data_IF_321713230764
#
_entry.id   IF_321713230764
#
_cell.length_a   1.000
_cell.length_b   1.000
_cell.length_c   1.000
_cell.angle_alpha   90.00
_cell.angle_beta   90.00
_cell.angle_gamma   90.00
#
_symmetry.space_group_name_H-M   'P 1'
#
loop_
_entity.id
_entity.type
_entity.pdbx_description
1 polymer ?
#
# COMPACT_ATOMS: atom_id res chain seq x y z
N UNK A 1 -10.41 11.34 24.83
CA UNK A 1 -9.23 10.35 24.74
C UNK A 1 -8.97 9.91 22.85
N UNK A 2 -7.76 9.68 22.16
CA UNK A 2 -7.47 9.98 20.99
C UNK A 2 -7.39 8.12 20.79
N UNK A 3 -8.33 7.46 19.89
CA UNK A 3 -8.30 6.22 20.07
C UNK A 3 -7.41 5.26 19.31
N UNK A 4 -7.28 6.14 18.09
CA UNK A 4 -6.16 5.61 17.17
C UNK A 4 -4.33 5.76 17.78
N UNK A 5 -4.76 6.33 19.15
CA UNK A 5 -3.18 6.02 19.83
C UNK A 5 -3.41 5.13 20.27
N UNK A 6 -4.25 4.17 20.61
CA UNK A 6 -4.57 3.25 21.39
C UNK A 6 -4.44 1.76 20.72
N UNK A 7 -4.93 1.82 19.53
CA UNK A 7 -4.67 0.74 18.73
C UNK A 7 -3.84 -0.01 18.57
N UNK A 8 -3.39 -2.00 18.91
CA UNK A 8 -2.19 -2.08 18.73
C UNK A 8 -2.38 -2.33 16.99
N UNK A 9 -1.28 -2.87 16.79
CA UNK A 9 -1.00 -2.92 14.72
C UNK A 9 -2.10 -3.65 14.37
N UNK A 10 -2.54 -4.81 14.86
CA UNK A 10 -3.69 -5.89 14.33
C UNK A 10 -4.89 -5.45 14.38
N UNK A 11 -5.17 -4.53 15.32
CA UNK A 11 -6.61 -3.32 15.40
C UNK A 11 -6.37 -2.31 14.30
N UNK A 12 -4.76 -1.79 14.21
CA UNK A 12 -5.22 -1.10 12.82
C UNK A 12 -5.40 -1.25 11.36
N UNK A 13 -4.84 -2.94 11.43
CA UNK A 13 -4.74 -3.65 10.14
C UNK A 13 -6.23 -3.73 9.87
N UNK A 14 -7.32 -4.44 11.20
CA UNK A 14 -8.69 -4.54 11.35
C UNK A 14 -9.32 -3.06 10.66
N UNK A 15 -9.18 -2.15 11.41
CA UNK A 15 -10.03 -0.65 10.98
C UNK A 15 -9.27 -0.64 9.23
N UNK A 16 -8.22 -0.67 8.91
CA UNK A 16 -8.02 -0.22 7.04
C UNK A 16 -8.56 -1.47 6.65
N UNK A 17 -8.75 -2.80 7.16
CA UNK A 17 -9.96 -3.69 6.42
C UNK A 17 -11.15 -3.24 6.20
N UNK A 18 -11.96 -2.41 7.22
CA UNK A 18 -12.91 -1.63 6.99
C UNK A 18 -12.98 -0.62 5.68
N UNK A 19 -12.23 -0.55 5.14
CA UNK A 19 -12.06 0.65 4.02
C UNK A 19 -12.98 -0.67 2.85
N UNK A 20 -12.73 -1.89 2.78
CA UNK A 20 -13.51 -2.60 1.84
C UNK A 20 -14.97 -2.97 2.10
N UNK A 21 -15.68 -2.63 3.21
CA UNK A 21 -16.64 -2.71 3.77
C UNK A 21 -17.95 -2.30 3.26
N UNK A 22 -18.25 -1.19 2.24
CA UNK A 22 -18.74 -0.09 1.76
C UNK A 22 -19.75 0.49 3.39
N UNK A 23 -19.16 1.54 3.95
CA UNK A 23 -19.52 2.03 4.99
C UNK A 23 -20.36 3.15 4.96
N UNK A 24 -21.33 2.94 4.88
CA UNK A 24 -22.67 3.91 5.04
C UNK A 24 -22.76 5.23 5.90
N UNK A 25 -23.38 6.59 5.62
CA UNK A 25 -22.91 7.73 6.02
C UNK A 25 -23.91 6.97 7.60
N UNK A 26 -23.48 8.09 8.85
CA UNK A 26 -23.76 7.74 10.08
C UNK A 26 -23.67 6.38 10.92
N UNK A 27 -22.96 5.18 9.82
CA UNK A 27 -22.52 4.25 10.61
C UNK A 27 -21.50 4.24 11.54
N UNK A 28 -21.99 3.43 12.46
CA UNK A 28 -20.68 3.63 13.99
C UNK A 28 -19.62 1.99 13.82
N UNK A 29 -18.26 2.70 13.31
CA UNK A 29 -17.26 1.97 13.28
C UNK A 29 -16.83 1.82 14.34
N UNK A 30 -16.41 0.06 14.96
CA UNK A 30 -16.05 -0.42 16.15
C UNK A 30 -14.96 -1.16 15.55
N UNK A 31 -13.89 -1.52 16.36
CA UNK A 31 -12.59 -2.61 16.24
C UNK A 31 -12.64 -2.91 17.36
N UNK A 32 -12.34 -3.96 17.71
CA UNK A 32 -12.78 -4.83 19.08
C UNK A 32 -13.35 -4.27 20.04
N UNK A 33 -12.42 -3.40 20.71
CA UNK A 33 -13.56 -3.17 22.17
C UNK A 33 -13.37 -1.53 21.69
N UNK A 34 -12.96 -0.90 20.77
CA UNK A 34 -12.63 0.87 20.69
C UNK A 34 -13.77 0.91 19.37
N UNK A 35 -14.02 2.41 20.04
CA UNK A 35 -15.18 2.83 19.18
C UNK A 35 -14.42 3.79 18.20
N UNK A 36 -14.14 3.86 17.23
CA UNK A 36 -13.40 4.71 16.28
C UNK A 36 -14.15 6.37 16.06
N UNK A 37 -15.72 6.16 16.02
CA UNK A 37 -16.38 6.85 15.72
C UNK A 37 -17.77 6.72 14.48
N UNK A 38 -18.29 8.22 13.75
CA UNK A 38 -19.14 7.67 12.93
C UNK A 38 -18.85 8.39 11.56
N UNK A 39 -19.40 7.24 10.61
CA UNK A 39 -19.01 7.87 9.33
C UNK A 39 -19.77 9.09 9.06
N UNK A 40 -19.22 10.22 8.48
CA UNK A 40 -19.71 11.39 8.57
C UNK A 40 -19.58 11.79 6.86
N UNK A 41 -18.57 11.24 6.16
CA UNK A 41 -18.60 11.33 4.88
C UNK A 41 -18.42 9.53 4.46
N UNK A 42 -18.91 9.65 3.35
CA UNK A 42 -18.67 8.42 2.39
C UNK A 42 -18.38 9.03 0.87
N UNK A 43 -16.95 9.20 0.49
CA UNK A 43 -16.89 9.23 -1.07
C UNK A 43 -16.64 8.02 -1.77
N UNK A 44 -17.71 8.81 -3.38
CA UNK A 44 -17.74 7.99 -4.24
C UNK A 44 -17.56 8.41 -5.59
N UNK A 45 -15.66 8.72 -5.91
CA UNK A 45 -15.76 9.44 -7.15
C UNK A 45 -15.62 8.83 -8.34
N UNK A 46 -15.73 9.85 -9.41
CA UNK A 46 -16.17 9.09 -10.63
C UNK A 46 -14.82 8.44 -11.28
N UNK A 47 -13.43 8.71 -10.89
CA UNK A 47 -12.28 8.42 -11.10
C UNK A 47 -11.62 7.19 -10.21
N UNK A 48 -12.43 6.88 -9.44
CA UNK A 48 -12.33 5.18 -8.53
C UNK A 48 -12.06 5.83 -7.46
N UNK A 49 -11.62 6.28 -6.89
CA UNK A 49 -11.86 7.16 -5.22
C UNK A 49 -12.75 6.49 -4.39
N UNK A 50 -12.45 5.67 -3.53
CA UNK A 50 -13.27 5.42 -2.77
C UNK A 50 -12.57 5.93 -1.35
N UNK A 51 -13.26 6.51 -0.32
CA UNK A 51 -12.50 6.82 1.15
C UNK A 51 -13.57 7.36 1.92
N UNK A 52 -13.44 7.14 3.31
CA UNK A 52 -14.16 6.96 4.20
C UNK A 52 -13.90 8.18 5.54
N UNK A 53 -14.31 9.29 5.91
CA UNK A 53 -14.49 9.81 6.79
C UNK A 53 -15.03 9.92 8.21
N UNK A 54 -14.37 9.42 9.17
CA UNK A 54 -15.06 8.63 10.12
C UNK A 54 -14.70 10.12 11.35
N UNK A 55 -15.47 10.37 12.02
CA UNK A 55 -15.17 11.12 13.14
C UNK A 55 -15.75 10.86 14.80
N UNK A 56 -15.17 10.99 15.65
CA UNK A 56 -15.52 11.71 17.02
C UNK A 56 -15.37 13.06 17.66
N UNK A 57 -15.51 12.86 19.02
CA UNK A 57 -15.37 14.42 19.37
C UNK A 57 -14.12 14.64 19.63
N UNK A 58 -13.10 14.18 19.58
CA UNK A 58 -11.30 14.34 19.55
C UNK A 58 -10.50 13.87 18.59
N UNK A 59 -11.04 12.95 17.68
CA UNK A 59 -10.24 12.61 16.21
C UNK A 59 -10.64 12.54 15.03
N UNK A 60 -10.37 12.53 14.36
CA UNK A 60 -11.22 12.02 12.98
C UNK A 60 -10.10 11.22 11.93
N UNK A 61 -10.49 9.89 11.68
CA UNK A 61 -10.01 8.71 10.81
C UNK A 61 -10.38 9.13 9.14
N UNK A 62 -9.79 8.87 8.39
CA UNK A 62 -9.39 8.90 7.17
C UNK A 62 -9.39 7.48 6.58
N UNK A 63 -9.73 6.49 5.55
CA UNK A 63 -9.44 5.47 5.33
C UNK A 63 -9.77 5.61 3.87
N UNK A 64 -8.62 5.40 3.20
CA UNK A 64 -8.59 5.05 1.45
C UNK A 64 -8.72 3.55 1.35
N UNK A 65 -9.33 3.32 0.40
CA UNK A 65 -9.85 1.97 -0.13
C UNK A 65 -8.93 1.66 -1.30
N UNK A 66 -8.53 0.53 -1.30
CA UNK A 66 -7.53 0.20 -2.30
C UNK A 66 -8.28 -0.29 -3.38
N UNK A 67 -8.21 -0.91 -4.46
CA UNK A 67 -8.91 -1.72 -5.72
C UNK A 67 -9.55 -2.72 -5.60
N UNK A 68 -10.76 -2.82 -6.07
CA UNK A 68 -12.42 -3.80 -5.22
C UNK A 68 -12.17 -5.13 -5.83
N UNK A 69 -11.14 -5.49 -6.98
CA UNK A 69 -10.92 -7.41 -7.34
C UNK A 69 -10.28 -8.01 -6.45
N UNK A 70 -9.94 -7.94 -5.33
CA UNK A 70 -9.36 -8.61 -4.36
C UNK A 70 -10.27 -9.47 -3.69
N UNK A 71 -11.77 -9.22 -3.60
CA UNK A 71 -12.22 -9.94 -2.13
C UNK A 71 -13.57 -11.27 -3.38
N UNK A 72 -13.63 -10.71 -4.74
CA UNK A 72 -14.39 -11.74 -5.42
C UNK A 72 -14.00 -12.28 -6.58
N UNK A 73 -12.57 -12.12 -6.48
CA UNK A 73 -11.85 -12.16 -8.61
C UNK A 73 -11.12 -13.51 -8.84
N UNK A 74 -11.09 -13.55 -9.69
CA UNK A 74 -10.12 -14.61 -10.10
C UNK A 74 -8.51 -14.19 -9.90
N UNK A 75 -7.97 -14.76 -9.90
CA UNK A 75 -6.37 -14.43 -10.72
C UNK A 75 -5.56 -13.33 -11.52
N UNK A 76 -6.47 -13.48 -12.29
CA UNK A 76 -6.86 -12.69 -14.10
C UNK A 76 -7.25 -11.09 -13.45
N UNK A 77 -8.72 -11.21 -13.13
CA UNK A 77 -9.39 -10.40 -12.72
C UNK A 77 -8.33 -9.18 -11.67
N UNK A 78 -8.15 -9.78 -10.49
CA UNK A 78 -6.90 -9.36 -9.43
C UNK A 78 -5.20 -8.80 -10.53
N UNK A 79 -5.16 -9.59 -11.19
CA UNK A 79 -3.89 -8.77 -12.43
C UNK A 79 -4.33 -7.45 -13.03
N UNK A 80 -5.52 -7.39 -14.11
CA UNK A 80 -6.03 -6.66 -14.52
C UNK A 80 -6.79 -5.36 -14.36
N UNK A 81 -7.12 -5.15 -13.01
CA UNK A 81 -7.39 -4.29 -12.21
C UNK A 81 -6.13 -3.82 -11.03
N UNK A 82 -5.49 -4.47 -10.73
CA UNK A 82 -4.37 -4.09 -9.50
C UNK A 82 -3.55 -3.19 -11.42
N UNK A 83 -3.25 -3.48 -12.29
CA UNK A 83 -2.39 -3.09 -13.87
C UNK A 83 -3.08 -2.11 -14.27
N UNK A 84 -4.28 -1.98 -14.47
CA UNK A 84 -5.22 -0.63 -14.68
C UNK A 84 -4.81 0.62 -13.65
N UNK A 85 -4.92 0.45 -12.47
CA UNK A 85 -4.69 1.14 -11.52
C UNK A 85 -3.62 1.88 -11.28
N UNK A 86 -2.40 0.84 -11.35
CA UNK A 86 -0.85 1.03 -10.92
C UNK A 86 0.32 1.57 -12.31
N UNK A 87 -0.23 1.10 -13.17
CA UNK A 87 0.62 1.11 -14.41
C UNK A 87 0.49 2.53 -15.14
N UNK A 88 -0.44 3.55 -15.17
CA UNK A 88 -0.28 4.71 -14.75
C UNK A 88 0.94 5.72 -14.36
N UNK A 89 0.52 5.23 -12.78
CA UNK A 89 1.41 5.74 -11.86
C UNK A 89 2.83 5.31 -12.14
N UNK A 90 2.93 4.30 -11.89
CA UNK A 90 4.47 3.62 -12.63
C UNK A 90 4.82 4.20 -13.76
N UNK A 91 4.05 4.03 -15.10
CA UNK A 91 4.37 4.91 -16.43
C UNK A 91 4.56 6.76 -16.12
N UNK A 92 3.82 7.32 -14.68
CA UNK A 92 4.45 8.44 -14.66
C UNK A 92 6.09 8.61 -13.07
N UNK A 93 5.79 7.32 -13.15
CA UNK A 93 7.40 7.76 -12.01
C UNK A 93 8.22 7.49 -13.03
N UNK A 94 8.29 6.78 -14.25
CA UNK A 94 9.52 6.10 -14.81
C UNK A 94 9.64 7.42 -16.44
N UNK A 95 8.32 8.31 -16.91
CA UNK A 95 8.44 9.03 -17.50
C UNK A 95 8.81 10.37 -16.75
N UNK A 96 9.73 11.15 -17.58
CA UNK A 96 10.24 12.41 -16.84
C UNK A 96 8.54 13.36 -17.91
N UNK A 97 7.77 12.83 -17.99
CA UNK A 97 6.23 13.78 -18.37
C UNK A 97 5.56 13.45 -16.80
N UNK A 98 5.36 14.63 -16.16
CA UNK A 98 4.55 14.40 -14.90
C UNK A 98 3.22 14.48 -14.88
N UNK A 99 2.49 13.18 -15.64
CA UNK A 99 1.07 12.82 -15.79
C UNK A 99 0.50 11.98 -14.35
N UNK A 100 0.05 12.85 -13.47
CA UNK A 100 -0.43 12.20 -12.07
C UNK A 100 -1.48 12.40 -12.33
N UNK A 101 -2.26 11.07 -11.98
CA UNK A 101 -3.68 10.55 -12.31
C UNK A 101 -4.57 11.07 -11.50
N UNK A 102 -6.07 11.36 -11.83
CA UNK A 102 -7.18 12.53 -11.34
C UNK A 102 -7.12 11.80 -10.08
N UNK A 103 -7.19 10.59 -9.76
CA UNK A 103 -7.67 9.59 -8.44
C UNK A 103 -7.00 10.27 -7.36
N UNK A 104 -5.54 10.72 -7.91
CA UNK A 104 -4.05 11.32 -6.55
C UNK A 104 -4.62 12.58 -6.38
N UNK A 105 -5.57 13.27 -7.24
CA UNK A 105 -5.07 14.45 -6.98
C UNK A 105 -6.69 14.55 -6.01
N UNK A 106 -7.96 13.44 -6.45
CA UNK A 106 -8.66 13.91 -5.69
C UNK A 106 -8.61 13.53 -4.40
N UNK A 107 -7.97 12.42 -4.18
CA UNK A 107 -7.43 12.12 -2.80
C UNK A 107 -6.69 13.11 -2.02
N UNK A 108 -6.09 14.28 -2.32
CA UNK A 108 -5.21 14.93 -2.00
C UNK A 108 -6.48 15.85 -1.52
N UNK A 109 -7.13 16.59 -2.68
CA UNK A 109 -8.44 17.65 -2.39
C UNK A 109 -9.08 17.15 -0.88
N UNK A 110 -9.28 15.96 -0.93
CA UNK A 110 -10.56 14.98 0.36
C UNK A 110 -9.79 15.20 1.35
N UNK A 111 -8.38 15.37 1.69
CA UNK A 111 -7.19 15.26 3.01
C UNK A 111 -7.96 17.00 2.86
N UNK A 112 -7.20 17.96 2.36
CA UNK A 112 -7.35 19.05 2.43
C UNK A 112 -8.70 19.41 3.16
N UNK A 113 -9.77 19.65 2.57
CA UNK A 113 -11.19 19.16 2.93
C UNK A 113 -11.51 18.94 4.38
N UNK A 114 -11.08 17.74 4.48
CA UNK A 114 -11.30 16.92 5.72
C UNK A 114 -10.72 17.14 6.86
N UNK A 115 -9.37 18.09 6.38
CA UNK A 115 -8.34 19.13 7.54
C UNK A 115 -9.48 20.63 7.91
N UNK A 116 -9.97 20.92 6.61
CA UNK A 116 -10.84 21.61 6.72
C UNK A 116 -12.03 22.37 7.91
N UNK A 117 -12.48 20.99 7.04
CA UNK A 117 -13.68 20.62 7.67
C UNK A 117 -13.98 20.27 9.34
N UNK A 118 -12.64 19.81 9.80
CA UNK A 118 -12.28 19.18 11.53
C UNK A 118 -11.06 20.08 11.44
N UNK A 119 -11.19 21.88 11.40
CA UNK A 119 -10.04 22.51 12.12
C UNK A 119 -9.93 22.31 13.80
N UNK A 120 -8.42 22.13 14.02
CA UNK A 120 -7.82 22.13 15.05
C UNK A 120 -8.08 20.38 15.77
N UNK A 121 -8.66 19.73 14.84
CA UNK A 121 -8.57 18.10 15.25
C UNK A 121 -7.36 17.59 14.82
N UNK A 122 -6.95 16.38 15.29
CA UNK A 122 -5.87 15.70 14.73
C UNK A 122 -6.50 14.40 13.72
N UNK A 123 -5.58 14.43 12.59
CA UNK A 123 -6.72 13.36 11.17
C UNK A 123 -4.97 11.73 11.71
N UNK A 124 -5.74 11.19 11.53
CA UNK A 124 -5.49 9.60 11.41
C UNK A 124 -5.91 8.98 9.83
N UNK A 125 -4.90 8.64 9.34
CA UNK A 125 -4.67 8.19 7.77
C UNK A 125 -4.61 6.43 7.53
N UNK A 126 -5.38 5.94 6.97
CA UNK A 126 -5.52 3.95 6.98
C UNK A 126 -5.39 4.23 4.92
N UNK A 127 -4.59 3.17 4.75
CA UNK A 127 -4.54 2.64 3.06
C UNK A 127 -3.69 1.73 2.89
N UNK A 128 -4.42 0.69 2.26
CA UNK A 128 -3.87 -0.46 1.74
C UNK A 128 -3.80 0.11 0.32
N UNK A 129 -2.80 -1.20 -0.20
CA UNK A 129 -2.54 -1.09 -1.74
C UNK A 129 -2.68 0.35 -2.19
N UNK A 130 -3.83 0.59 -3.45
CA UNK A 130 -3.84 1.87 -4.02
C UNK A 130 -4.50 2.76 -3.00
N UNK A 131 -5.17 2.37 -1.75
CA UNK A 131 -5.40 3.45 -0.95
C UNK A 131 -4.26 4.18 -0.09
N UNK A 132 -3.09 3.22 0.18
CA UNK A 132 -1.57 3.69 0.75
C UNK A 132 -1.15 4.75 -0.44
N UNK A 133 -1.26 4.55 -1.60
CA UNK A 133 -0.39 5.18 -2.97
C UNK A 133 -1.42 6.38 -2.92
N UNK A 134 -2.89 6.59 -2.84
CA UNK A 134 -3.85 7.51 -2.91
C UNK A 134 -3.45 8.53 -1.33
N UNK A 135 -2.89 7.54 -0.06
CA UNK A 135 -2.83 8.99 1.27
C UNK A 135 -1.40 8.86 1.00
N UNK A 136 -0.43 8.37 0.19
CA UNK A 136 1.14 9.11 0.09
C UNK A 136 1.07 10.39 -0.66
N UNK A 137 0.37 10.53 -1.63
CA UNK A 137 -0.08 11.63 -2.32
C UNK A 137 -0.64 12.51 -1.92
N UNK A 138 -1.84 12.59 -1.13
CA UNK A 138 -2.47 13.33 -0.62
C UNK A 138 -1.52 13.90 0.99
N UNK A 139 -0.52 13.29 1.43
CA UNK A 139 0.18 13.38 2.60
C UNK A 139 1.51 14.89 1.99
N UNK A 140 1.89 14.13 0.82
CA UNK A 140 2.38 15.08 0.04
C UNK A 140 2.54 16.16 -0.61
N UNK A 141 0.95 16.72 -0.61
CA UNK A 141 0.23 18.07 -0.93
C UNK A 141 0.03 18.35 0.15
N UNK A 142 -0.59 17.61 1.33
CA UNK A 142 -1.04 18.36 2.61
C UNK A 142 -0.77 19.65 2.91
N UNK A 143 -1.86 20.78 3.09
CA UNK A 143 -1.08 22.37 3.13
C UNK A 143 -1.19 22.37 4.70
N UNK A 144 -1.40 21.54 5.50
CA UNK A 144 -1.91 21.50 7.07
C UNK A 144 -1.39 20.44 7.47
N UNK A 145 0.03 19.82 7.61
CA UNK A 145 0.87 18.94 7.92
C UNK A 145 1.02 18.91 9.50
N UNK A 146 0.51 19.68 9.93
CA UNK A 146 0.81 19.63 11.48
C UNK A 146 -0.50 19.19 12.16
N UNK A 147 -1.76 19.36 11.50
CA UNK A 147 -2.92 18.15 11.16
C UNK A 147 -3.13 16.77 11.61
N UNK A 148 -1.89 16.23 11.05
CA UNK A 148 -2.12 15.09 10.63
C UNK A 148 -1.35 14.34 12.27
N UNK A 149 -1.97 12.95 12.69
CA UNK A 149 -1.53 12.33 13.94
C UNK A 149 -0.99 11.32 13.62
N UNK A 150 -1.24 10.29 12.90
CA UNK A 150 -0.54 9.45 12.04
C UNK A 150 -0.72 8.83 10.83
N UNK A 151 -0.20 8.15 9.97
CA UNK A 151 -0.48 7.62 8.59
C UNK A 151 -0.29 6.29 8.73
N UNK A 152 -1.01 5.35 9.05
CA UNK A 152 -0.47 3.70 8.50
C UNK A 152 -0.59 3.33 7.35
N UNK A 153 -0.15 2.60 6.46
CA UNK A 153 0.48 2.54 4.93
C UNK A 153 0.74 1.13 4.87
N UNK A 154 -0.01 0.27 3.94
CA UNK A 154 0.19 -0.96 3.79
C UNK A 154 0.14 -1.27 2.63
N UNK A 155 1.28 -1.95 2.11
CA UNK A 155 1.79 -2.91 0.58
C UNK A 155 1.04 -1.89 -0.28
N UNK A 156 1.73 -0.54 -0.54
CA UNK A 156 1.66 0.64 -1.50
C UNK A 156 2.94 0.22 -1.72
N UNK A 157 3.03 0.74 -3.53
CA UNK A 157 4.15 1.54 -4.36
C UNK A 157 4.65 2.70 -3.41
N UNK A 158 5.55 3.13 -3.37
CA UNK A 158 6.15 3.90 -2.75
C UNK A 158 6.82 4.92 -4.30
N UNK A 159 5.81 6.01 -3.88
CA UNK A 159 5.55 6.94 -4.93
C UNK A 159 6.94 8.41 -4.78
N UNK A 160 7.11 8.41 -3.89
CA UNK A 160 8.56 9.44 -3.53
C UNK A 160 9.16 10.14 -4.69
N UNK A 161 9.39 9.16 -5.71
CA UNK A 161 9.98 9.30 -7.23
C UNK A 161 9.56 10.39 -7.66
N UNK A 162 7.75 10.35 -7.60
CA UNK A 162 6.53 11.45 -8.53
C UNK A 162 6.84 12.85 -7.82
N UNK A 163 7.40 13.21 -6.94
CA UNK A 163 7.14 14.17 -5.75
C UNK A 163 8.12 15.25 -6.51
N UNK A 164 7.75 16.17 -6.41
CA UNK A 164 8.67 17.75 -6.24
C UNK A 164 9.37 17.72 -5.51
N UNK A 165 10.22 18.76 -5.56
CA UNK A 165 11.11 19.18 -3.74
C UNK A 165 10.15 19.64 -3.00
N UNK A 166 9.32 20.65 -3.67
CA UNK A 166 7.95 20.93 -2.75
C UNK A 166 7.47 20.14 -1.62
N UNK A 167 6.68 18.72 -2.60
CA UNK A 167 6.37 17.74 -1.96
C UNK A 167 6.96 16.76 -1.21
N UNK A 168 8.02 16.72 -1.31
CA UNK A 168 9.11 15.67 -0.60
C UNK A 168 10.02 16.90 0.55
N UNK A 169 9.62 17.93 0.99
CA UNK A 169 9.69 18.66 2.21
C UNK A 169 8.34 18.57 2.56
N UNK A 170 7.38 18.34 2.58
CA UNK A 170 6.26 18.03 2.78
C UNK A 170 6.20 17.12 3.61
N UNK A 171 5.92 15.54 2.69
CA UNK A 171 6.21 14.52 4.00
C UNK A 171 7.81 13.93 5.15
N UNK A 172 8.54 14.93 4.06
CA UNK A 172 9.99 14.90 5.28
C UNK A 172 9.14 15.59 7.40
N UNK A 173 8.66 16.63 6.69
CA UNK A 173 7.87 17.14 8.20
C UNK A 173 7.34 16.18 8.90
N UNK A 174 6.74 15.36 8.34
CA UNK A 174 6.05 14.19 8.88
C UNK A 174 6.36 12.56 8.76
N UNK A 175 7.54 12.87 9.21
CA UNK A 175 8.17 11.28 8.61
C UNK A 175 8.06 10.93 9.90
N UNK A 176 8.11 10.87 10.92
CA UNK A 176 7.77 10.21 12.30
C UNK A 176 6.47 9.81 12.17
N UNK A 177 5.46 10.64 11.35
CA UNK A 177 3.69 10.14 11.46
C UNK A 177 3.73 9.10 10.89
N UNK A 178 4.18 8.88 9.71
CA UNK A 178 4.03 8.52 8.19
C UNK A 178 4.43 6.56 8.59
N UNK A 179 3.73 5.63 8.57
CA UNK A 179 4.43 4.19 8.94
C UNK A 179 4.46 3.29 7.89
N UNK A 180 4.82 2.93 6.71
CA UNK A 180 4.91 2.49 5.41
C UNK A 180 5.29 0.97 5.83
N UNK A 181 4.26 -0.18 5.94
CA UNK A 181 4.24 -1.44 6.27
C UNK A 181 4.30 -1.81 4.70
N UNK A 182 5.64 -2.46 4.61
CA UNK A 182 6.02 -3.40 2.95
C UNK A 182 6.86 -4.75 3.75
N UNK A 183 5.85 -5.70 2.78
CA UNK A 183 6.06 -6.84 2.66
C UNK A 183 7.25 -7.06 1.31
N UNK A 184 8.48 -7.19 1.22
CA UNK A 184 9.36 -7.44 -0.05
C UNK A 184 9.23 -9.02 -0.74
N UNK A 185 7.79 -9.67 -0.49
CA UNK A 185 7.17 -10.42 -1.08
C UNK A 185 6.00 -10.07 -2.31
N UNK A 186 5.43 -9.55 -1.55
CA UNK A 186 4.55 -8.64 -2.12
C UNK A 186 4.83 -8.42 -4.09
N UNK A 187 3.96 -8.52 -4.53
CA UNK A 187 4.33 -8.69 -5.95
C UNK A 187 4.14 -6.83 -6.46
N UNK A 188 3.50 -6.14 -5.50
CA UNK A 188 2.62 -5.15 -5.48
C UNK A 188 3.33 -3.99 -5.12
N UNK A 189 4.40 -4.12 -4.47
CA UNK A 189 4.91 -3.31 -3.36
C UNK A 189 6.17 -2.93 -4.69
N UNK A 190 6.76 -1.37 -5.18
CA UNK A 190 7.96 -1.24 -5.65
C UNK A 190 8.38 0.00 -5.37
N UNK A 191 9.64 0.26 -5.71
CA UNK A 191 10.37 1.62 -4.97
C UNK A 191 10.66 1.45 -3.82
N UNK A 192 10.54 0.33 -3.10
CA UNK A 192 11.51 0.38 -1.85
C UNK A 192 12.18 0.67 -1.50
N UNK A 193 12.98 1.23 -0.41
CA UNK A 193 14.27 1.67 0.56
C UNK A 193 14.19 2.19 2.25
N UNK A 194 15.47 1.38 2.09
CA UNK A 194 16.15 1.93 3.39
C UNK A 194 16.27 3.32 4.07
N UNK A 195 16.37 3.91 3.07
CA UNK A 195 16.38 5.48 2.86
C UNK A 195 16.24 6.44 3.01
N UNK A 196 16.17 7.50 2.67
CA UNK A 196 15.34 8.78 3.02
C UNK A 196 14.38 8.92 1.77
N UNK A 197 14.80 8.36 0.85
CA UNK A 197 13.62 7.87 -0.72
C UNK A 197 12.38 7.73 -0.68
N UNK A 198 11.76 7.38 0.36
CA UNK A 198 10.70 7.07 0.89
C UNK A 198 9.84 7.85 1.66
N UNK A 199 8.14 7.52 0.95
CA UNK A 199 7.43 8.19 2.16
C UNK A 199 7.00 7.48 3.47
N UNK A 200 7.57 8.24 4.56
CA UNK A 200 7.90 7.78 5.79
C UNK A 200 8.87 7.03 6.30
N UNK A 201 8.38 6.42 7.51
CA UNK A 201 9.01 5.14 7.82
C UNK A 201 9.19 4.04 7.21
N UNK A 202 9.99 2.87 7.27
CA UNK A 202 10.07 1.47 6.44
C UNK A 202 9.35 0.92 7.54
N UNK A 203 8.42 0.17 7.87
CA UNK A 203 7.87 -0.82 8.36
C UNK A 203 8.46 -2.42 7.73
N UNK A 204 9.47 -3.00 7.52
CA UNK A 204 9.54 -4.13 6.96
C UNK A 204 8.68 -5.05 7.74
N UNK A 205 7.68 -5.95 7.31
CA UNK A 205 6.89 -7.31 7.96
C UNK A 205 7.90 -8.28 7.53
N UNK A 206 7.54 -9.06 8.35
CA UNK A 206 7.97 -10.55 8.86
C UNK A 206 7.21 -11.54 8.43
N UNK A 207 7.51 -12.13 6.88
CA UNK A 207 6.53 -12.64 6.35
C UNK A 207 7.07 -13.70 5.70
N UNK A 208 6.37 -14.58 5.61
CA UNK A 208 7.15 -15.86 4.02
C UNK A 208 6.53 -15.66 3.40
N UNK A 209 7.27 -16.04 2.27
CA UNK A 209 6.67 -16.33 0.32
C UNK A 209 5.08 -17.11 0.50
N UNK A 210 4.45 -16.52 0.27
CA UNK A 210 2.98 -17.41 -0.60
C UNK A 210 2.35 -16.86 -1.19
N UNK A 211 1.11 -17.27 -1.64
CA UNK A 211 0.43 -17.01 -2.97
C UNK A 211 0.46 -15.73 -3.26
N UNK A 212 0.24 -14.78 -4.42
CA UNK A 212 0.97 -13.45 -4.47
C UNK A 212 -0.32 -12.71 -4.13
N UNK A 213 -1.90 -13.05 -4.02
CA UNK A 213 -2.80 -12.38 -3.92
C UNK A 213 -3.05 -12.40 -2.73
N UNK A 214 -2.29 -13.45 -1.86
CA UNK A 214 -2.65 -13.77 -0.41
C UNK A 214 -1.06 -12.75 -0.11
N UNK A 215 -0.46 -12.46 -0.09
CA UNK A 215 1.09 -12.15 0.48
C UNK A 215 0.45 -10.19 0.08
N UNK A 216 -0.08 -9.91 -0.87
CA UNK A 216 -0.65 -8.57 -1.09
C UNK A 216 -2.10 -8.28 -0.29
N UNK A 217 -2.60 -9.27 -0.18
CA UNK A 217 -3.97 -8.78 1.12
C UNK A 217 -2.73 -8.74 2.51
N UNK A 218 -3.75 -9.64 3.46
CA UNK A 218 -3.01 -9.98 4.71
C UNK A 218 -2.76 -11.23 4.97
N UNK A 219 -2.30 -12.10 4.11
CA UNK A 219 -1.39 -13.31 4.51
C UNK A 219 0.26 -13.38 4.95
N UNK A 220 0.89 -12.28 4.93
CA UNK A 220 2.28 -12.17 5.59
C UNK A 220 2.00 -11.68 7.09
N UNK A 221 1.23 -11.14 7.26
CA UNK A 221 0.49 -10.54 8.52
C UNK A 221 0.37 -11.30 9.41
N UNK A 222 1.85 -11.59 10.16
CA UNK A 222 1.04 -11.79 11.39
C UNK A 222 2.33 -11.23 12.66
N UNK A 223 1.23 -11.37 13.80
CA UNK A 223 1.12 -10.86 15.24
C UNK A 223 1.52 -11.22 16.84
N UNK A 224 2.40 -10.31 17.45
CA UNK A 224 2.92 -11.14 18.56
C UNK A 224 1.26 -10.90 19.35
N UNK A 225 1.60 -11.88 20.52
CA UNK A 225 0.26 -11.89 22.12
C UNK A 225 -0.12 -10.71 21.94
N UNK A 226 0.80 -9.12 22.03
CA UNK A 226 0.31 -8.12 22.52
C UNK A 226 0.07 -6.98 21.28
N UNK A 227 -0.41 -7.63 20.26
CA UNK A 227 -1.24 -7.28 19.16
C UNK A 227 -0.14 -6.48 18.28
N UNK A 228 1.28 -6.50 18.42
CA UNK A 228 1.92 -5.88 17.60
C UNK A 228 2.49 -6.41 16.47
N UNK A 229 2.50 -6.34 15.05
CA UNK A 229 2.86 -6.92 14.12
C UNK A 229 4.69 -6.65 14.09
N UNK A 230 4.49 -8.54 13.59
CA UNK A 230 5.55 -8.45 13.71
C UNK A 230 6.63 -8.23 12.21
N UNK A 231 7.52 -6.93 12.57
CA UNK A 231 8.42 -6.99 11.86
C UNK A 231 9.71 -7.77 11.53
N UNK A 232 10.84 -7.21 10.74
CA UNK A 232 12.42 -7.67 10.73
C UNK A 232 12.86 -6.74 10.35
N UNK A 233 14.55 -6.98 10.78
CA UNK A 233 15.44 -5.80 10.84
C UNK A 233 15.39 -5.51 9.09
N UNK A 234 16.31 -5.04 8.37
CA UNK A 234 16.72 -4.85 6.95
C UNK A 234 17.70 -5.75 6.87
N UNK A 235 17.42 -6.91 5.82
CA UNK A 235 18.41 -7.83 5.64
C UNK A 235 18.64 -7.80 4.36
N UNK A 236 19.67 -8.70 4.14
CA UNK A 236 20.21 -8.92 2.42
C UNK A 236 19.50 -9.55 1.37
N UNK A 237 18.11 -10.07 1.87
CA UNK A 237 16.93 -9.68 0.96
C UNK A 237 16.26 -8.43 0.91
N UNK A 238 16.29 -7.83 1.31
CA UNK A 238 15.49 -6.80 1.30
C UNK A 238 16.50 -5.48 0.60
N UNK A 239 17.45 -5.48 0.69
CA UNK A 239 18.63 -4.75 -0.22
C UNK A 239 18.87 -5.09 -1.22
N UNK A 240 18.36 -6.66 -1.50
CA UNK A 240 18.69 -7.09 -3.22
C UNK A 240 16.94 -6.49 -3.84
N UNK A 241 16.35 -7.06 -3.46
CA UNK A 241 14.82 -6.47 -3.73
C UNK A 241 14.92 -5.07 -3.90
N UNK A 242 15.22 -4.39 -3.07
CA UNK A 242 15.32 -2.34 -3.02
C UNK A 242 16.52 -2.00 -4.23
N UNK A 243 17.61 -2.83 -4.47
CA UNK A 243 18.09 -2.58 -5.13
C UNK A 243 17.79 -3.23 -6.67
N UNK A 244 17.07 -3.90 -6.70
CA UNK A 244 16.53 -4.37 -8.13
C UNK A 244 15.44 -3.36 -8.87
N UNK A 245 14.57 -3.12 -7.82
CA UNK A 245 13.50 -2.48 -8.11
C UNK A 245 14.22 -0.85 -8.85
N UNK A 246 15.34 -0.31 -7.71
CA UNK A 246 16.00 0.60 -8.00
C UNK A 246 16.49 1.06 -9.18
N UNK A 247 16.61 -0.20 -9.67
CA UNK A 247 17.66 -0.42 -11.00
C UNK A 247 16.42 -0.27 -12.18
N UNK A 248 15.63 -0.70 -11.85
CA UNK A 248 14.00 -1.29 -12.81
C UNK A 248 13.68 0.58 -12.72
N UNK A 249 13.68 1.30 -11.71
CA UNK A 249 12.92 2.58 -12.07
C UNK A 249 14.12 3.86 -12.27
N UNK A 250 15.37 3.28 -12.48
CA UNK A 250 16.26 4.43 -12.80
C UNK A 250 16.79 4.34 -14.37
N UNK A 251 16.23 3.41 -14.86
CA UNK A 251 16.76 2.99 -16.34
C UNK A 251 15.71 3.38 -17.36
N UNK A 252 16.15 5.00 -18.14
CA UNK A 252 15.70 5.65 -18.99
C UNK A 252 15.07 4.47 -20.42
N UNK A 253 15.75 3.65 -20.98
CA UNK A 253 15.37 2.78 -22.10
C UNK A 253 14.63 1.34 -21.89
N UNK A 254 14.31 1.05 -20.72
CA UNK A 254 13.60 -0.37 -20.74
C UNK A 254 12.51 -0.01 -19.87
N UNK A 255 11.83 1.10 -20.07
CA UNK A 255 10.56 1.58 -19.88
C UNK A 255 9.39 0.83 -20.41
N UNK A 256 9.47 0.80 -21.80
CA UNK A 256 8.66 0.23 -22.65
C UNK A 256 8.98 -1.38 -22.52
N UNK A 257 9.57 -1.86 -22.11
CA UNK A 257 9.69 -2.90 -22.23
C UNK A 257 9.58 -3.67 -20.54
N UNK A 258 9.56 -2.50 -19.52
CA UNK A 258 9.12 -2.84 -18.24
C UNK A 258 7.39 -3.16 -18.22
N UNK A 259 6.96 -1.65 -19.19
CA UNK A 259 5.42 -1.41 -18.69
C UNK A 259 5.37 -2.60 -19.96
N UNK A 260 5.85 -3.04 -20.69
CA UNK A 260 4.78 -4.55 -21.78
C UNK A 260 5.39 -5.74 -20.99
N UNK A 261 6.30 -5.55 -19.79
CA UNK A 261 6.10 -6.76 -19.11
C UNK A 261 5.31 -6.74 -18.15
N UNK A 262 4.83 -5.72 -17.38
CA UNK A 262 3.84 -5.47 -16.32
C UNK A 262 2.52 -5.63 -16.93
N UNK A 263 2.45 -5.15 -18.64
CA UNK A 263 1.28 -5.09 -19.18
C UNK A 263 0.76 -6.92 -19.66
N UNK A 264 1.73 -7.08 -20.04
CA UNK A 264 1.62 -8.80 -20.23
C UNK A 264 0.99 -9.85 -18.97
N UNK A 265 -0.09 -10.06 -18.69
CA UNK A 265 -0.37 -11.53 -17.73
C UNK A 265 0.49 -12.30 -17.48
N UNK A 266 1.32 -12.76 -18.50
CA UNK A 266 1.92 -14.16 -17.85
C UNK A 266 3.43 -13.67 -17.34
N UNK A 267 3.89 -12.13 -17.97
CA UNK A 267 5.12 -11.79 -17.72
C UNK A 267 4.74 -11.59 -15.87
N UNK A 268 4.03 -10.91 -15.66
CA UNK A 268 3.76 -10.71 -14.31
C UNK A 268 3.80 -12.10 -13.48
N UNK A 269 3.30 -13.53 -13.77
CA UNK A 269 3.35 -14.40 -13.63
C UNK A 269 4.47 -15.11 -13.69
N UNK A 270 5.76 -14.57 -14.54
CA UNK A 270 6.85 -14.94 -14.50
C UNK A 270 7.45 -14.08 -13.88
N UNK A 271 7.22 -12.95 -13.82
CA UNK A 271 8.04 -12.41 -12.63
C UNK A 271 8.20 -12.71 -11.12
N UNK A 272 6.66 -13.14 -10.71
CA UNK A 272 6.58 -13.69 -9.49
C UNK A 272 7.20 -15.28 -9.03
N UNK A 273 7.25 -16.01 -10.40
CA UNK A 273 8.15 -17.45 -10.53
C UNK A 273 9.30 -16.74 -10.71
N UNK A 274 9.84 -15.64 -11.50
CA UNK A 274 11.26 -15.93 -11.24
C UNK A 274 11.70 -15.16 -10.05
N UNK A 275 11.10 -14.81 -8.96
CA UNK A 275 11.12 -14.00 -7.95
C UNK A 275 11.21 -15.14 -6.66
N UNK A 276 10.13 -15.92 -6.85
CA UNK A 276 9.90 -17.64 -6.00
C UNK A 276 10.93 -18.26 -6.36
N UNK A 277 11.51 -18.64 -7.78
CA UNK A 277 13.14 -19.06 -7.98
C UNK A 277 13.92 -18.46 -7.81
N UNK A 278 14.44 -17.17 -7.50
CA UNK A 278 15.88 -16.91 -6.94
C UNK A 278 15.68 -16.59 -5.59
N UNK A 279 14.16 -16.75 -4.94
CA UNK A 279 14.15 -16.81 -3.53
C UNK A 279 14.58 -18.24 -3.22
N UNK A 280 13.95 -19.65 -4.06
CA UNK A 280 14.44 -21.10 -4.09
C UNK A 280 16.08 -20.85 -3.93
N UNK A 281 16.82 -20.32 -5.01
CA UNK A 281 18.07 -20.41 -5.27
C UNK A 281 19.24 -19.69 -3.90
N UNK A 282 18.20 -19.04 -3.48
CA UNK A 282 18.99 -17.75 -2.40
C UNK A 282 19.05 -18.44 -0.87
N UNK A 283 17.90 -19.61 -0.77
CA UNK A 283 17.52 -19.83 0.64
C UNK A 283 17.27 -21.15 0.13
N UNK A 284 18.44 -22.56 -0.29
CA UNK A 284 18.04 -23.75 -0.37
C UNK A 284 17.56 -24.42 0.39
N UNK A 285 17.35 -24.22 2.27
CA UNK A 285 17.57 -24.78 3.34
C UNK A 285 16.02 -24.92 3.70
N UNK A 286 14.52 -23.89 2.96
CA UNK A 286 14.41 -23.61 3.57
C UNK A 286 13.04 -24.04 2.72
N UNK A 287 12.43 -25.73 3.11
CA UNK A 287 11.66 -26.54 2.63
C UNK A 287 9.90 -25.65 2.38
N UNK A 288 9.71 -24.96 2.39
CA UNK A 288 8.37 -24.64 2.22
C UNK A 288 8.46 -23.11 1.03
N UNK A 289 9.88 -22.48 1.24
CA UNK A 289 9.95 -21.57 -0.32
C UNK A 289 10.19 -22.74 -1.55
N UNK A 290 10.97 -23.73 -1.81
CA UNK A 290 10.94 -24.72 -2.49
C UNK A 290 9.46 -25.45 -2.95
N UNK A 291 8.82 -25.56 -1.82
CA UNK A 291 7.45 -26.28 -1.84
C UNK A 291 6.02 -24.82 -2.66
N UNK A 292 6.52 -23.49 -2.23
CA UNK A 292 6.26 -22.42 -2.66
C UNK A 292 6.23 -22.58 -4.40
N UNK A 293 7.61 -22.77 -4.70
CA UNK A 293 7.78 -22.60 -6.20
C UNK A 293 7.22 -23.38 -7.00
N UNK A 294 6.98 -24.27 -6.44
CA UNK A 294 6.45 -25.69 -7.18
C UNK A 294 5.36 -25.57 -7.11
N UNK A 295 4.52 -24.69 -6.06
CA UNK A 295 2.72 -24.65 -6.32
C UNK A 295 2.19 -23.62 -7.02
N UNK A 296 3.24 -22.22 -7.57
CA UNK A 296 3.27 -21.42 -8.41
C UNK A 296 3.68 -22.03 -9.39
N UNK A 297 4.91 -22.84 -10.11
CA UNK A 297 4.87 -23.82 -11.46
C UNK A 297 3.92 -24.65 -11.72
N UNK A 298 3.14 -25.43 -10.94
CA UNK A 298 2.00 -26.00 -11.07
C UNK A 298 0.48 -25.35 -11.28
N UNK A 299 0.85 -23.86 -10.65
CA UNK A 299 -0.74 -23.62 -10.79
C UNK A 299 -0.60 -22.63 -11.85
N UNK A 300 0.20 -22.73 -12.63
CA UNK A 300 0.44 -22.11 -13.86
C UNK A 300 0.32 -23.05 -15.29
N UNK A 301 0.73 -24.40 -14.77
CA UNK A 301 0.70 -25.19 -16.16
C UNK A 301 -1.22 -25.96 -16.13
N UNK A 302 -1.77 -25.58 -14.82
CA UNK A 302 -3.17 -25.89 -14.89
C UNK A 302 -3.96 -24.76 -15.42
N UNK A 303 -3.56 -24.39 -16.20
CA UNK A 303 -4.65 -23.07 -16.78
C UNK A 303 -4.00 -22.62 -18.23
N UNK A 304 -3.30 -23.34 -18.83
CA UNK A 304 -3.10 -23.27 -20.55
C UNK A 304 -4.09 -24.70 -21.47
N UNK A 305 -5.04 -25.39 -20.38
CA UNK A 305 -5.48 -26.19 -21.33
C UNK A 305 -6.88 -25.66 -21.20
#
# INVERSE_FOLDING_TARGET
MKVNEQLTDFERVELTKKAYDQLQLGQSVDVSKHHIGTVCRSVHAVDGLRAYVISNPHEVTLLFKGSYGFKKGTPQTWRDEWLKTNLPILRAMLSHERRVPSQLKTASKLLDETIHQFYGTQIYIYGHSLGSINAQFALANCHHPEAIGAAYLYEGTNIWLLFTPKERRCVAKMREKIFNYVDIYDPVTLGITETHHMVGQLRYVDSEPMKPIKQHMWGGYSFNPDGSLKLRKVDQAFLAESRSEHKLLSRSGDVTEFIEKISSGDEIKKMAVQKAEKLVKKYPDHKSLARLAALFKEEMLRNED
#
